data_IF_029533770205
#
_entry.id   IF_029533770205
#
_cell.length_a   1.000
_cell.length_b   1.000
_cell.length_c   1.000
_cell.angle_alpha   90.00
_cell.angle_beta   90.00
_cell.angle_gamma   90.00
#
_symmetry.space_group_name_H-M   'P 1'
#
loop_
_entity.id
_entity.type
_entity.pdbx_description
1 polymer ?
#
# COMPACT_ATOMS: atom_id res chain seq x y z
N UNK A 1 -22.40 -24.97 -63.23
CA UNK A 1 -23.71 -24.57 -62.36
C UNK A 1 -22.30 -24.01 -60.84
N UNK A 2 -21.79 -22.97 -61.16
CA UNK A 2 -20.77 -22.23 -60.41
C UNK A 2 -21.96 -21.59 -59.62
N UNK A 3 -21.72 -21.49 -58.02
CA UNK A 3 -20.40 -20.72 -57.66
C UNK A 3 -20.47 -20.75 -56.25
N UNK A 4 -19.13 -21.47 -55.53
CA UNK A 4 -18.83 -21.31 -54.17
C UNK A 4 -18.03 -20.26 -54.04
N UNK A 5 -18.83 -18.85 -53.86
CA UNK A 5 -18.13 -17.91 -52.79
C UNK A 5 -18.89 -16.76 -52.28
N UNK A 6 -19.39 -16.89 -51.17
CA UNK A 6 -19.64 -15.90 -50.30
C UNK A 6 -19.44 -15.91 -48.62
N UNK A 7 -17.99 -16.31 -48.27
CA UNK A 7 -17.46 -15.55 -46.71
C UNK A 7 -16.61 -14.84 -47.07
N UNK A 8 -16.97 -13.40 -47.16
CA UNK A 8 -16.08 -12.34 -47.13
C UNK A 8 -16.02 -12.53 -46.04
N UNK A 9 -14.73 -12.51 -45.02
CA UNK A 9 -14.72 -11.72 -43.79
C UNK A 9 -14.36 -10.35 -44.10
N UNK A 10 -15.08 -9.53 -42.78
CA UNK A 10 -15.30 -8.38 -42.23
C UNK A 10 -13.83 -8.77 -41.85
N UNK A 11 -12.79 -8.35 -42.26
CA UNK A 11 -11.75 -8.26 -41.70
C UNK A 11 -11.85 -6.86 -41.11
N UNK A 12 -12.38 -7.08 -39.71
CA UNK A 12 -12.25 -5.85 -38.49
C UNK A 12 -10.76 -5.00 -39.12
N UNK A 13 -10.84 -4.11 -39.33
CA UNK A 13 -9.84 -3.16 -39.41
C UNK A 13 -8.81 -3.39 -38.50
N UNK A 14 -7.50 -3.54 -38.77
CA UNK A 14 -6.38 -3.93 -37.78
C UNK A 14 -6.20 -2.70 -37.24
N UNK A 15 -6.39 -2.44 -36.15
CA UNK A 15 -6.24 -1.19 -35.37
C UNK A 15 -4.46 -0.75 -35.33
N UNK A 16 -4.53 0.28 -35.74
CA UNK A 16 -2.79 0.32 -35.99
C UNK A 16 -1.96 0.73 -34.39
N UNK A 17 -0.83 -0.01 -34.47
CA UNK A 17 -0.24 0.17 -33.56
C UNK A 17 -0.01 1.69 -32.60
N UNK A 18 -0.17 2.96 -33.55
CA UNK A 18 -0.52 4.33 -33.65
C UNK A 18 -1.91 4.35 -33.10
N UNK A 19 -2.53 4.08 -33.28
CA UNK A 19 -4.17 4.35 -33.00
C UNK A 19 -4.25 3.46 -31.76
N UNK A 20 -3.53 2.21 -31.18
CA UNK A 20 -3.20 1.58 -29.88
C UNK A 20 -2.64 2.74 -29.02
N UNK A 21 -1.60 3.21 -29.48
CA UNK A 21 -0.37 4.44 -28.92
C UNK A 21 -1.40 6.25 -29.05
N UNK A 22 -2.74 6.03 -29.28
CA UNK A 22 -3.62 7.15 -28.77
C UNK A 22 -3.62 6.87 -27.27
N UNK A 23 -2.26 7.44 -26.55
CA UNK A 23 -2.17 7.61 -25.43
C UNK A 23 -3.14 7.05 -24.31
N UNK A 24 -2.53 5.60 -23.68
CA UNK A 24 -3.33 5.76 -22.54
C UNK A 24 -2.56 6.68 -21.28
N UNK A 25 -3.74 7.44 -21.18
CA UNK A 25 -2.90 8.82 -19.99
C UNK A 25 -3.59 8.47 -18.95
N UNK A 26 -2.62 7.91 -17.77
CA UNK A 26 -3.81 8.36 -16.14
C UNK A 26 -3.17 9.49 -15.82
N UNK A 27 -4.44 10.15 -15.57
CA UNK A 27 -4.59 11.30 -15.13
C UNK A 27 -3.62 11.74 -13.80
N UNK A 28 -2.81 12.24 -13.78
CA UNK A 28 -2.19 12.87 -12.38
C UNK A 28 -1.67 14.16 -11.99
N UNK A 29 -2.11 14.71 -11.01
CA UNK A 29 -2.37 15.59 -10.26
C UNK A 29 -1.18 15.60 -8.99
N UNK A 30 -0.63 16.77 -8.92
CA UNK A 30 0.78 17.00 -8.08
C UNK A 30 0.21 18.00 -7.18
N UNK A 31 0.59 17.74 -5.98
CA UNK A 31 0.81 19.06 -4.43
C UNK A 31 1.41 18.86 -3.79
N UNK A 32 1.89 20.10 -2.91
CA UNK A 32 2.30 19.93 -1.55
C UNK A 32 1.11 21.04 -0.86
N UNK A 33 1.39 20.55 0.16
CA UNK A 33 0.43 20.90 1.14
C UNK A 33 1.56 21.93 1.79
N UNK A 34 0.84 22.87 2.96
CA UNK A 34 1.29 23.92 3.41
C UNK A 34 2.50 23.52 4.27
N UNK A 35 2.23 22.21 5.00
CA UNK A 35 2.92 21.78 5.82
C UNK A 35 4.33 20.41 5.31
N UNK A 36 3.98 20.65 4.22
CA UNK A 36 5.45 19.97 2.90
C UNK A 36 4.75 18.29 3.11
N UNK A 37 3.88 18.04 3.17
CA UNK A 37 3.21 16.70 2.81
C UNK A 37 2.87 16.61 1.23
N UNK A 38 3.51 16.08 0.46
CA UNK A 38 3.58 15.79 -0.79
C UNK A 38 2.09 14.75 -1.39
N UNK A 39 1.40 15.33 -2.10
CA UNK A 39 0.34 14.57 -2.81
C UNK A 39 0.19 14.19 -4.14
N UNK A 40 -0.32 13.51 -4.18
CA UNK A 40 -0.03 12.70 -5.88
C UNK A 40 -1.77 12.07 -5.82
N UNK A 41 -2.80 12.51 -6.92
CA UNK A 41 -3.91 12.00 -7.22
C UNK A 41 -4.26 11.91 -8.77
N UNK A 42 -4.63 10.51 -8.83
CA UNK A 42 -5.09 10.23 -9.98
C UNK A 42 -6.25 9.55 -10.42
N UNK A 43 -7.00 10.14 -10.19
CA UNK A 43 -8.44 10.04 -10.45
C UNK A 43 -9.16 9.08 -11.98
N UNK A 44 -9.67 7.77 -11.31
CA UNK A 44 -9.89 6.87 -12.20
C UNK A 44 -11.60 5.94 -12.17
N UNK A 45 -12.53 6.69 -12.20
CA UNK A 45 -13.90 6.58 -12.06
C UNK A 45 -14.41 5.36 -12.94
N UNK A 46 -13.71 4.04 -13.55
CA UNK A 46 -14.21 2.88 -13.83
C UNK A 46 -14.78 1.80 -12.78
N UNK A 47 -14.40 1.95 -11.91
CA UNK A 47 -14.85 1.64 -10.17
C UNK A 47 -15.74 2.58 -9.05
N UNK A 48 -16.70 2.33 -8.49
CA UNK A 48 -16.67 3.26 -7.15
C UNK A 48 -15.67 2.41 -6.12
N UNK A 49 -14.17 2.88 -5.80
CA UNK A 49 -13.39 2.21 -5.03
C UNK A 49 -12.12 3.40 -5.34
N UNK A 50 -11.76 3.67 -4.23
CA UNK A 50 -10.64 4.11 -3.67
C UNK A 50 -9.28 3.37 -2.83
N UNK A 51 -7.87 3.63 -3.42
CA UNK A 51 -7.10 3.86 -2.90
C UNK A 51 -6.05 4.76 -2.21
N UNK A 52 -6.16 5.01 -1.27
CA UNK A 52 -5.20 5.84 -0.34
C UNK A 52 -3.90 5.25 0.04
N UNK A 53 -2.78 5.57 -0.25
CA UNK A 53 -1.61 5.67 0.32
C UNK A 53 -0.68 6.69 0.95
N UNK A 54 0.00 5.74 1.87
CA UNK A 54 0.85 6.69 2.41
C UNK A 54 1.97 6.46 2.37
N UNK A 55 3.11 6.61 1.74
CA UNK A 55 5.11 6.43 2.01
C UNK A 55 5.50 7.76 2.75
N UNK A 56 6.26 6.84 3.77
CA UNK A 56 7.26 7.46 4.58
C UNK A 56 8.56 7.27 3.83
N UNK A 57 9.34 8.15 3.85
CA UNK A 57 10.47 8.76 3.06
C UNK A 57 11.90 7.78 4.08
N UNK A 58 11.36 6.81 4.80
CA UNK A 58 12.39 5.77 6.20
C UNK A 58 12.00 4.76 5.53
N UNK A 59 13.59 3.58 5.37
CA UNK A 59 13.24 2.45 5.40
C UNK A 59 14.39 1.93 5.85
N UNK A 60 14.98 0.70 5.58
CA UNK A 60 16.11 -0.38 6.70
C UNK A 60 17.12 0.26 6.22
N UNK A 61 17.28 1.19 5.22
CA UNK A 61 18.51 1.78 4.80
C UNK A 61 19.15 2.74 5.90
N UNK A 62 18.42 3.01 6.61
CA UNK A 62 18.35 4.60 7.56
C UNK A 62 18.48 3.94 8.89
N UNK A 63 18.43 2.82 9.05
CA UNK A 63 18.50 2.29 10.64
C UNK A 63 19.99 2.55 11.08
N UNK A 64 20.12 2.52 11.96
CA UNK A 64 21.06 2.94 12.93
C UNK A 64 22.40 2.02 12.76
N UNK A 65 23.30 1.84 12.92
CA UNK A 65 23.83 0.70 12.90
C UNK A 65 24.23 -0.27 14.31
N UNK A 66 23.69 -1.22 14.83
CA UNK A 66 23.01 -2.20 15.87
C UNK A 66 21.63 -2.16 16.34
N UNK A 67 21.07 -1.43 15.60
CA UNK A 67 19.50 -1.05 15.84
C UNK A 67 19.01 -1.30 14.55
N UNK A 68 18.96 -2.29 13.82
CA UNK A 68 18.68 -2.60 12.76
C UNK A 68 16.75 -3.72 13.05
N UNK A 69 16.26 -3.98 12.22
CA UNK A 69 14.42 -4.37 11.86
C UNK A 69 13.97 -3.19 12.85
N UNK A 70 14.34 -1.58 12.79
CA UNK A 70 13.56 -1.02 13.53
C UNK A 70 12.33 -0.46 12.66
N UNK A 71 12.36 0.08 11.27
CA UNK A 71 11.51 0.57 10.08
C UNK A 71 10.49 -0.56 9.78
N UNK A 72 10.62 -1.90 10.56
CA UNK A 72 9.69 -2.91 9.96
C UNK A 72 8.94 -3.29 11.60
N UNK A 73 9.97 -3.00 13.04
CA UNK A 73 9.01 -2.85 13.73
C UNK A 73 7.82 -1.80 13.82
N UNK A 74 8.16 -0.94 13.25
CA UNK A 74 7.26 0.58 13.42
C UNK A 74 6.27 0.23 12.48
N UNK A 75 6.60 -0.41 11.28
CA UNK A 75 5.45 -0.97 10.50
C UNK A 75 4.40 -1.74 11.55
N UNK A 76 4.61 -3.04 12.22
CA UNK A 76 3.69 -3.60 13.46
C UNK A 76 2.98 -2.32 13.68
N UNK A 77 3.90 -1.69 14.81
CA UNK A 77 3.52 -0.77 15.85
C UNK A 77 2.26 0.14 15.13
N UNK A 78 2.49 0.81 13.82
CA UNK A 78 1.75 1.67 13.61
C UNK A 78 -0.19 1.15 13.51
N UNK A 79 0.06 -0.29 13.66
CA UNK A 79 -1.62 -1.17 14.06
C UNK A 79 -1.94 -0.87 15.61
N UNK A 80 -1.10 -0.61 16.20
CA UNK A 80 -1.26 -0.74 17.90
C UNK A 80 -2.33 0.58 17.83
N UNK A 81 -2.77 1.16 17.12
CA UNK A 81 -3.61 2.69 17.93
C UNK A 81 -3.09 3.73 18.09
N UNK A 82 -4.13 4.94 18.11
CA UNK A 82 -3.22 6.46 18.62
C UNK A 82 -4.36 6.74 18.90
N UNK A 83 -4.50 8.14 19.44
CA UNK A 83 -5.06 8.85 20.13
C UNK A 83 -6.83 9.18 20.48
N UNK A 84 -6.72 8.55 19.06
CA UNK A 84 -8.18 8.59 18.35
C UNK A 84 -8.86 7.29 17.88
N UNK A 85 -8.08 6.27 18.41
CA UNK A 85 -8.05 4.88 17.79
C UNK A 85 -7.43 3.97 18.53
N UNK A 86 -8.29 2.55 19.07
CA UNK A 86 -8.04 1.73 19.38
C UNK A 86 -6.85 0.64 18.91
N UNK A 87 -6.20 0.29 19.79
CA UNK A 87 -5.52 -0.94 18.77
C UNK A 87 -6.26 -2.14 18.01
N UNK A 88 -5.81 -1.91 17.03
CA UNK A 88 -6.35 -2.71 15.71
C UNK A 88 -7.69 -1.90 14.96
N UNK A 89 -7.71 -0.61 15.41
CA UNK A 89 -9.43 -0.21 14.94
C UNK A 89 -9.37 0.41 13.47
N UNK A 90 -8.30 0.35 13.60
CA UNK A 90 -8.25 0.92 11.85
C UNK A 90 -8.43 -0.35 10.95
N UNK A 91 -7.29 -1.30 11.35
CA UNK A 91 -7.86 -2.83 10.60
C UNK A 91 -9.33 -3.30 11.08
N UNK A 92 -10.14 -2.81 11.63
CA UNK A 92 -11.40 -3.19 12.36
C UNK A 92 -12.71 -2.74 11.00
N UNK A 93 -12.30 -0.70 11.58
CA UNK A 93 -12.99 -0.19 9.89
C UNK A 93 -12.86 -0.48 8.69
N UNK A 94 -11.82 -1.05 8.41
CA UNK A 94 -11.59 -1.12 6.94
C UNK A 94 -12.06 -2.57 6.54
N UNK A 95 -11.88 -3.30 7.51
CA UNK A 95 -12.52 -4.62 7.35
C UNK A 95 -14.14 -4.57 7.39
N UNK A 96 -14.59 -3.78 8.23
CA UNK A 96 -16.30 -3.85 8.74
C UNK A 96 -16.47 -2.76 7.17
N UNK A 97 -15.76 -1.63 6.70
CA UNK A 97 -16.28 -1.24 5.12
C UNK A 97 -16.17 -2.02 3.97
N UNK A 98 -15.96 -3.41 4.17
CA UNK A 98 -15.33 -4.23 3.25
C UNK A 98 -13.76 -3.84 2.30
N UNK A 99 -13.26 -3.40 3.26
CA UNK A 99 -11.79 -3.02 2.32
C UNK A 99 -10.96 -3.74 2.57
N UNK A 100 -9.62 -3.67 1.89
CA UNK A 100 -8.51 -4.65 2.48
C UNK A 100 -7.59 -3.34 2.36
N UNK A 101 -6.37 -4.21 3.48
CA UNK A 101 -5.27 -2.76 3.75
C UNK A 101 -4.02 -3.77 3.90
N UNK A 102 -2.88 -2.56 3.79
CA UNK A 102 -1.60 -3.70 4.32
C UNK A 102 -0.23 -2.66 4.57
N UNK A 103 0.82 -2.81 5.17
CA UNK A 103 1.86 -1.90 5.26
C UNK A 103 2.91 -3.03 4.40
N UNK A 104 3.88 -1.92 3.95
CA UNK A 104 4.70 -3.07 3.80
C UNK A 104 6.55 -2.04 3.84
N UNK A 105 7.78 -2.60 4.79
CA UNK A 105 9.13 -1.97 4.86
C UNK A 105 9.48 -2.34 3.51
N UNK A 106 10.22 -1.04 2.91
CA UNK A 106 11.53 -1.43 1.50
C UNK A 106 12.95 -0.66 2.30
N UNK A 107 13.76 -0.83 1.42
CA UNK A 107 15.18 -0.15 1.52
C UNK A 107 15.21 0.99 2.01
N UNK A 108 14.14 1.83 1.15
CA UNK A 108 14.22 3.27 1.25
C UNK A 108 12.78 4.33 1.80
N UNK A 109 11.60 3.46 1.57
CA UNK A 109 10.51 3.18 2.02
C UNK A 109 9.67 2.19 3.26
N UNK A 110 9.09 3.52 3.88
CA UNK A 110 7.71 2.94 4.73
C UNK A 110 6.27 2.68 3.72
N UNK A 111 5.53 2.25 3.66
CA UNK A 111 4.02 2.55 3.08
C UNK A 111 3.42 1.50 3.74
N UNK A 112 1.81 2.05 3.63
CA UNK A 112 0.34 1.56 4.24
C UNK A 112 -0.58 1.95 2.61
N UNK A 113 -1.03 1.26 2.97
CA UNK A 113 -2.07 1.89 1.89
C UNK A 113 -3.47 0.38 2.49
N UNK A 114 -4.88 1.22 1.82
CA UNK A 114 -5.96 1.01 1.82
C UNK A 114 -6.54 1.05 0.52
N UNK A 115 -7.73 0.02 0.38
CA UNK A 115 -8.25 0.34 -0.73
C UNK A 115 -9.98 -0.13 -0.03
N UNK A 116 -10.42 0.78 -0.28
CA UNK A 116 -12.03 0.78 0.55
C UNK A 116 -12.87 1.34 -1.13
N UNK A 117 -14.30 1.31 -0.72
CA UNK A 117 -15.03 1.80 -1.43
C UNK A 117 -15.64 3.04 -1.20
N UNK A 118 -15.77 4.22 -2.30
CA UNK A 118 -15.21 5.64 -2.87
C UNK A 118 -15.81 6.65 -1.72
N UNK A 119 -17.22 6.07 -1.47
CA UNK A 119 -17.81 6.99 -0.62
C UNK A 119 -16.99 7.28 1.19
N UNK A 120 -16.06 6.14 1.35
CA UNK A 120 -15.31 5.87 2.35
C UNK A 120 -14.13 6.94 2.09
N UNK A 121 -13.61 7.54 1.20
CA UNK A 121 -12.84 8.19 1.07
C UNK A 121 -11.81 9.33 2.54
N UNK A 122 -13.03 10.15 3.17
CA UNK A 122 -12.83 10.67 4.52
C UNK A 122 -12.44 9.81 5.54
N UNK A 123 -13.07 8.62 5.48
CA UNK A 123 -12.61 7.89 6.75
C UNK A 123 -11.21 7.61 6.85
N UNK A 124 -10.81 6.80 5.21
CA UNK A 124 -9.61 6.30 4.96
C UNK A 124 -8.53 8.05 5.24
N UNK A 125 -8.90 8.96 5.24
CA UNK A 125 -7.89 10.18 4.83
C UNK A 125 -7.96 10.75 6.59
N UNK A 126 -8.85 10.41 7.29
CA UNK A 126 -8.62 10.61 8.51
C UNK A 126 -7.92 9.74 9.83
N UNK A 127 -8.18 8.29 9.13
CA UNK A 127 -7.14 7.23 9.78
C UNK A 127 -5.99 7.45 9.60
N UNK A 128 -5.80 7.58 8.09
CA UNK A 128 -3.89 7.84 8.11
C UNK A 128 -3.45 9.07 8.40
N UNK A 129 -4.29 10.40 8.61
CA UNK A 129 -3.73 11.35 9.06
C UNK A 129 -3.54 11.15 11.02
N UNK A 130 -4.67 10.60 11.88
CA UNK A 130 -4.51 10.20 13.01
C UNK A 130 -2.95 9.05 12.94
N UNK A 131 -3.00 8.22 12.72
CA UNK A 131 -1.79 7.49 12.91
C UNK A 131 -0.86 8.48 12.54
N UNK A 132 -0.50 9.35 11.35
CA UNK A 132 0.48 9.73 11.05
C UNK A 132 1.06 10.66 12.36
N UNK A 133 0.25 11.25 12.99
CA UNK A 133 0.43 12.21 13.76
C UNK A 133 1.19 11.48 15.28
N UNK A 134 1.15 10.23 15.64
CA UNK A 134 1.45 9.20 16.35
C UNK A 134 1.03 8.52 16.84
N UNK A 135 1.49 6.93 16.64
CA UNK A 135 1.20 6.02 17.06
C UNK A 135 0.81 5.79 18.66
N UNK A 136 -0.29 5.40 19.58
CA UNK A 136 0.15 5.24 21.12
C UNK A 136 0.47 3.60 21.20
N UNK A 137 1.93 3.78 21.50
CA UNK A 137 2.85 2.94 21.72
C UNK A 137 2.78 2.45 23.24
N UNK A 138 2.46 1.48 23.77
CA UNK A 138 2.79 0.94 25.12
C UNK A 138 4.01 0.57 25.42
N UNK A 139 4.43 0.15 26.33
CA UNK A 139 5.58 -0.78 26.05
C UNK A 139 5.43 -2.54 26.45
N UNK A 140 3.82 -2.87 26.76
CA UNK A 140 3.44 -3.85 26.64
C UNK A 140 3.06 -4.22 24.79
N UNK A 141 2.73 -3.47 24.18
CA UNK A 141 2.88 -3.75 22.71
C UNK A 141 4.04 -3.62 22.05
N UNK A 142 4.60 -2.87 22.65
CA UNK A 142 5.92 -3.32 22.40
C UNK A 142 6.79 -3.99 22.51
N UNK A 143 6.96 -5.25 23.19
CA UNK A 143 7.29 -5.97 23.80
C UNK A 143 6.88 -7.25 22.88
N UNK A 144 5.34 -7.41 22.50
CA UNK A 144 4.20 -8.26 22.29
C UNK A 144 4.53 -8.42 20.24
N UNK A 145 5.29 -6.77 20.16
CA UNK A 145 5.17 -6.72 18.45
C UNK A 145 6.51 -7.13 17.98
N UNK A 146 7.41 -6.86 19.61
CA UNK A 146 8.44 -7.31 19.07
C UNK A 146 8.91 -9.47 18.44
N UNK A 147 8.24 -9.73 19.73
CA UNK A 147 7.96 -11.09 19.65
C UNK A 147 7.24 -11.72 18.61
N UNK A 148 6.17 -11.16 17.89
CA UNK A 148 5.75 -11.08 16.48
C UNK A 148 6.72 -11.46 15.73
N UNK A 149 7.44 -10.17 15.52
CA UNK A 149 8.59 -10.07 14.78
C UNK A 149 10.03 -10.95 14.56
N UNK A 150 10.15 -11.52 15.04
CA UNK A 150 10.99 -12.44 16.13
C UNK A 150 10.73 -13.74 15.42
N UNK A 151 9.21 -13.53 15.27
CA UNK A 151 8.65 -15.22 14.88
C UNK A 151 8.58 -15.22 13.85
N UNK A 152 8.05 -14.10 13.07
CA UNK A 152 8.09 -13.44 11.74
C UNK A 152 9.46 -14.36 10.74
N UNK A 153 10.94 -13.68 11.44
CA UNK A 153 11.63 -13.99 10.80
C UNK A 153 12.32 -15.64 10.70
N UNK A 154 12.02 -15.94 12.16
CA UNK A 154 11.98 -17.64 12.24
C UNK A 154 11.26 -17.91 11.12
N UNK A 155 10.12 -17.77 10.91
CA UNK A 155 9.44 -18.56 9.44
C UNK A 155 9.88 -18.38 8.37
N UNK A 156 9.89 -17.28 8.26
CA UNK A 156 10.44 -16.28 6.44
C UNK A 156 11.62 -16.46 6.15
N UNK A 157 12.53 -16.66 7.16
CA UNK A 157 14.24 -16.33 6.97
C UNK A 157 14.75 -17.50 7.44
N UNK A 158 14.82 -17.76 8.75
CA UNK A 158 15.52 -18.91 9.23
C UNK A 158 14.92 -20.70 8.84
N UNK A 159 14.19 -20.33 8.66
CA UNK A 159 13.21 -21.65 8.01
C UNK A 159 12.84 -22.38 6.80
N UNK A 160 13.45 -20.90 5.99
CA UNK A 160 13.53 -21.56 4.35
C UNK A 160 14.74 -21.12 4.01
N UNK A 161 15.08 -22.29 2.76
CA UNK A 161 16.30 -22.42 2.24
C UNK A 161 16.48 -20.67 1.36
N UNK A 162 17.04 -20.28 1.39
CA UNK A 162 17.50 -18.97 0.24
C UNK A 162 16.25 -17.97 1.26
N UNK A 163 15.79 -18.29 2.52
CA UNK A 163 15.26 -17.01 3.30
C UNK A 163 16.27 -16.19 3.31
N UNK A 164 15.96 -14.76 3.24
CA UNK A 164 16.98 -13.83 3.27
C UNK A 164 16.20 -12.53 3.67
N UNK A 165 16.37 -11.90 4.49
CA UNK A 165 15.48 -10.06 4.66
C UNK A 165 16.57 -9.60 4.26
N UNK A 166 15.95 -8.49 3.34
CA UNK A 166 17.28 -7.53 3.22
C UNK A 166 18.10 -6.44 4.13
N UNK A 167 17.21 -7.14 5.42
CA UNK A 167 17.89 -5.83 6.31
C UNK A 167 18.85 -6.53 7.78
N UNK A 168 19.01 -8.40 7.09
CA UNK A 168 19.27 -9.06 8.33
C UNK A 168 21.06 -9.04 8.01
N UNK A 169 21.95 -8.20 6.68
CA UNK A 169 23.60 -8.33 6.73
C UNK A 169 23.35 -6.79 6.81
#
# INVERSE_FOLDING_TARGET
>A
MESADSWKSAEGAAVTPAEAAAAFRVPVERGTLANGLRVVVSPEHSAPVICVAVYYGVGMRLEPRGRTGFAHLFEHLMFQGSPQMAKMELVALVQANGGLLNGSTRTDFTNYFEVLPSHTLELALWMEADRMRGPVITQAELDNQRDVVKNEIRVNVLNRPYGSFPWID
#
